data_IF_471892654656
#
_entry.id   IF_471892654656
#
_cell.length_a   1.000
_cell.length_b   1.000
_cell.length_c   1.000
_cell.angle_alpha   90.00
_cell.angle_beta   90.00
_cell.angle_gamma   90.00
#
_symmetry.space_group_name_H-M   'P 1'
#
loop_
_entity.id
_entity.type
_entity.pdbx_description
1 polymer ?
#
# COMPACT_ATOMS: atom_id res chain seq x y z
N UNK A 1 5.74 -39.03 19.98
CA UNK A 1 4.83 -39.62 18.84
C UNK A 1 5.88 -40.02 17.95
N UNK A 2 6.06 -41.43 17.78
CA UNK A 2 6.40 -41.98 16.06
C UNK A 2 5.41 -41.59 14.99
N UNK A 3 5.47 -41.02 14.21
CA UNK A 3 4.69 -41.00 12.94
C UNK A 3 4.31 -41.99 12.16
N UNK A 4 3.06 -42.80 11.74
CA UNK A 4 3.09 -43.71 10.59
C UNK A 4 2.11 -43.78 9.59
N UNK A 5 1.51 -42.46 9.68
CA UNK A 5 0.62 -41.77 8.62
C UNK A 5 1.02 -40.38 8.01
N UNK A 6 0.27 -39.89 7.15
CA UNK A 6 -0.01 -38.09 6.73
C UNK A 6 -0.93 -37.70 7.99
N UNK A 7 -1.84 -38.19 8.19
CA UNK A 7 -2.68 -37.64 9.55
C UNK A 7 -1.99 -37.89 10.30
N UNK A 8 -1.53 -38.83 11.46
CA UNK A 8 -0.70 -38.68 12.34
C UNK A 8 0.13 -37.44 12.14
N UNK A 9 1.00 -37.46 11.22
CA UNK A 9 1.97 -36.02 11.37
C UNK A 9 1.04 -34.72 11.02
N UNK A 10 -0.09 -34.66 11.18
CA UNK A 10 -0.69 -33.17 10.69
C UNK A 10 -0.71 -32.90 12.74
N UNK A 11 -1.72 -33.80 13.30
CA UNK A 11 -2.33 -34.34 14.39
C UNK A 11 -0.91 -34.33 15.13
N UNK A 12 0.49 -34.47 15.07
CA UNK A 12 1.37 -34.32 15.69
C UNK A 12 1.91 -32.61 15.92
N UNK A 13 1.99 -32.10 14.68
CA UNK A 13 2.21 -30.74 14.54
C UNK A 13 1.13 -29.68 15.10
N UNK A 14 -0.24 -30.07 14.95
CA UNK A 14 -1.02 -29.22 15.57
C UNK A 14 -1.23 -29.40 17.33
N UNK A 15 -0.88 -30.73 18.17
CA UNK A 15 -0.35 -31.08 18.84
C UNK A 15 0.48 -30.17 19.83
N UNK A 16 1.70 -29.63 18.69
CA UNK A 16 2.90 -29.07 19.33
C UNK A 16 2.65 -27.80 19.05
N UNK A 17 1.99 -27.25 18.13
CA UNK A 17 1.44 -25.70 18.27
C UNK A 17 0.19 -25.58 19.12
N UNK A 18 -0.31 -26.44 19.65
CA UNK A 18 -1.03 -26.32 21.18
C UNK A 18 -0.94 -25.75 22.13
N UNK A 19 0.09 -25.59 22.58
CA UNK A 19 1.52 -25.50 23.63
C UNK A 19 1.43 -24.35 23.43
N UNK A 20 1.22 -23.02 22.24
CA UNK A 20 1.40 -21.73 22.55
C UNK A 20 0.53 -21.14 23.70
N UNK A 21 1.14 -20.61 24.37
CA UNK A 21 0.52 -19.42 25.59
C UNK A 21 -0.66 -18.42 25.27
N UNK A 22 0.01 -17.60 24.02
CA UNK A 22 -0.93 -17.19 23.60
C UNK A 22 -1.85 -17.37 22.23
N UNK A 23 -3.01 -16.64 23.03
CA UNK A 23 -4.41 -17.05 22.22
C UNK A 23 -4.49 -17.32 20.86
N UNK A 24 -4.49 -15.79 20.65
CA UNK A 24 -4.60 -15.36 18.95
C UNK A 24 -3.42 -16.13 18.40
N UNK A 25 -2.25 -16.04 19.22
CA UNK A 25 -0.98 -16.46 18.05
C UNK A 25 -1.34 -18.56 17.83
N UNK A 26 -1.73 -19.03 18.89
CA UNK A 26 -2.01 -20.59 18.84
C UNK A 26 -3.04 -20.52 17.91
N UNK A 27 -4.29 -19.93 17.78
CA UNK A 27 -5.23 -20.12 16.52
C UNK A 27 -4.60 -19.49 15.46
N UNK A 28 -3.84 -18.68 15.08
CA UNK A 28 -2.82 -18.62 13.96
C UNK A 28 -1.95 -19.44 12.98
N UNK A 29 -1.49 -20.48 14.16
CA UNK A 29 -0.35 -21.41 13.69
C UNK A 29 -1.26 -22.86 13.76
N UNK A 30 -2.35 -22.72 14.22
CA UNK A 30 -3.05 -23.64 13.85
C UNK A 30 -3.72 -23.88 12.87
N UNK A 31 -4.22 -22.77 12.59
CA UNK A 31 -4.92 -22.49 10.86
C UNK A 31 -3.88 -22.77 9.91
N UNK A 32 -2.67 -21.89 10.14
CA UNK A 32 -1.33 -22.15 9.14
C UNK A 32 -1.50 -23.80 8.96
N UNK A 33 -0.93 -24.43 9.84
CA UNK A 33 -0.99 -26.09 9.53
C UNK A 33 -1.77 -26.54 8.99
N UNK A 34 -2.82 -26.54 8.87
CA UNK A 34 -3.85 -27.42 8.70
C UNK A 34 -4.17 -26.90 6.92
N UNK A 35 -3.51 -25.48 6.95
CA UNK A 35 -3.78 -25.28 5.25
C UNK A 35 -3.06 -25.14 4.61
N UNK A 36 -1.82 -25.43 5.26
CA UNK A 36 -0.13 -25.38 4.75
C UNK A 36 -0.14 -26.92 4.23
N UNK A 37 -0.61 -27.83 5.73
CA UNK A 37 -0.38 -30.01 4.98
C UNK A 37 -1.60 -29.99 4.32
N UNK A 38 -2.99 -28.76 4.06
CA UNK A 38 -4.13 -29.25 3.27
C UNK A 38 -3.84 -28.76 1.91
N UNK A 39 -3.04 -27.74 1.26
CA UNK A 39 -2.05 -27.16 0.37
C UNK A 39 -1.23 -28.38 -0.37
N UNK A 40 -0.51 -29.00 0.61
CA UNK A 40 0.70 -29.92 0.05
C UNK A 40 -0.03 -31.43 -0.16
N UNK A 41 -1.49 -31.75 0.35
CA UNK A 41 -1.93 -32.77 -0.05
C UNK A 41 -2.53 -32.78 -1.18
N UNK A 42 -3.27 -31.83 -1.32
CA UNK A 42 -4.39 -31.20 -2.88
C UNK A 42 -3.25 -31.25 -3.92
N UNK A 43 -2.42 -30.29 -3.97
CA UNK A 43 -1.48 -30.17 -5.11
C UNK A 43 -0.44 -31.76 -5.27
N UNK A 44 -0.47 -32.55 -4.14
CA UNK A 44 0.65 -33.43 -4.31
C UNK A 44 1.98 -33.68 -4.20
N UNK A 45 2.57 -32.43 -3.46
CA UNK A 45 3.78 -31.45 -3.78
C UNK A 45 4.64 -32.53 -4.02
N UNK A 46 5.53 -32.11 -5.08
CA UNK A 46 7.08 -33.50 -5.28
C UNK A 46 8.02 -33.10 -4.33
N UNK A 47 8.90 -33.67 -4.07
CA UNK A 47 10.03 -33.15 -3.23
C UNK A 47 11.04 -32.19 -4.22
N UNK A 48 10.88 -32.11 -5.57
CA UNK A 48 11.44 -31.34 -6.63
C UNK A 48 11.06 -29.95 -6.50
N UNK A 49 9.45 -29.66 -6.46
CA UNK A 49 8.89 -28.67 -6.48
C UNK A 49 8.68 -27.93 -4.47
N UNK A 50 9.19 -28.80 -3.65
CA UNK A 50 9.27 -28.32 -2.57
C UNK A 50 10.46 -27.55 -2.40
N UNK A 51 11.48 -28.28 -2.74
CA UNK A 51 12.92 -27.58 -2.78
C UNK A 51 12.98 -26.16 -3.78
N UNK A 52 12.07 -26.44 -5.09
CA UNK A 52 11.64 -24.96 -5.60
C UNK A 52 11.36 -23.73 -4.85
N UNK A 53 10.05 -24.32 -3.91
CA UNK A 53 9.22 -23.38 -3.02
C UNK A 53 10.44 -22.81 -2.46
N UNK A 54 11.18 -23.59 -1.40
CA UNK A 54 12.57 -23.07 -0.49
C UNK A 54 13.26 -21.98 -0.91
N UNK A 55 13.34 -22.22 -2.53
CA UNK A 55 14.46 -21.67 -2.84
C UNK A 55 13.95 -19.83 -3.37
N UNK A 56 12.65 -20.16 -3.43
CA UNK A 56 11.63 -18.88 -4.28
C UNK A 56 11.43 -17.83 -2.59
N UNK A 57 11.76 -18.27 -1.19
CA UNK A 57 10.78 -18.05 -0.01
C UNK A 57 12.67 -17.31 0.75
N UNK A 58 13.51 -18.03 0.75
CA UNK A 58 14.63 -17.87 0.18
C UNK A 58 15.73 -16.20 -0.35
N UNK A 59 14.95 -16.31 -1.55
CA UNK A 59 15.51 -15.52 -2.70
C UNK A 59 14.64 -14.10 -2.52
N UNK A 60 13.11 -14.26 -1.63
CA UNK A 60 12.71 -13.19 -1.84
C UNK A 60 12.84 -12.26 -0.53
N UNK A 61 13.51 -12.90 1.01
CA UNK A 61 14.37 -12.51 1.82
C UNK A 61 15.81 -12.01 1.24
N UNK A 62 16.53 -12.42 0.32
CA UNK A 62 17.64 -12.12 0.28
C UNK A 62 17.59 -10.75 -0.63
N UNK A 63 16.40 -10.34 -1.56
CA UNK A 63 16.21 -9.61 -2.27
C UNK A 63 15.87 -8.32 -1.62
N UNK A 64 15.45 -8.18 -0.63
CA UNK A 64 14.91 -7.86 0.20
C UNK A 64 16.03 -7.02 0.57
N UNK A 65 15.78 -4.94 0.67
CA UNK A 65 17.20 -4.18 1.00
C UNK A 65 16.49 -2.70 1.75
N UNK A 66 17.41 -2.26 2.17
CA UNK A 66 16.86 -1.07 2.93
C UNK A 66 15.78 -0.14 2.07
N UNK A 67 15.87 0.00 0.93
CA UNK A 67 15.29 0.65 -0.62
C UNK A 67 13.97 -0.14 -1.08
N UNK A 68 14.53 -1.37 -0.92
CA UNK A 68 13.49 -2.74 -1.77
C UNK A 68 12.87 -3.41 -0.76
N UNK A 69 11.11 -3.56 -1.01
CA UNK A 69 10.63 -4.73 0.35
C UNK A 69 10.39 -5.94 -0.75
N UNK A 70 11.05 -6.70 -1.23
CA UNK A 70 10.49 -7.90 -2.44
C UNK A 70 9.20 -8.78 -1.49
N UNK A 71 9.76 -9.17 -0.34
CA UNK A 71 8.53 -9.95 0.55
C UNK A 71 7.26 -9.28 0.58
N UNK A 72 7.37 -8.18 0.49
CA UNK A 72 6.16 -7.28 0.39
C UNK A 72 5.11 -6.99 -1.16
N UNK A 73 5.75 -7.30 -1.78
CA UNK A 73 5.54 -7.46 -3.72
C UNK A 73 5.37 -8.68 -3.84
N UNK A 74 5.83 -9.67 -2.91
CA UNK A 74 5.04 -10.99 -2.97
C UNK A 74 3.92 -10.75 -2.66
N UNK A 75 3.99 -10.87 -1.49
CA UNK A 75 2.44 -10.63 -0.94
C UNK A 75 1.38 -10.23 -1.31
N UNK A 76 1.32 -8.53 -1.91
CA UNK A 76 0.95 -8.15 -3.03
C UNK A 76 0.72 -8.90 -4.31
N UNK A 77 1.36 -9.30 -4.92
CA UNK A 77 1.16 -9.85 -6.05
C UNK A 77 0.44 -11.45 -5.93
N UNK A 78 0.47 -11.65 -5.27
CA UNK A 78 -0.31 -12.92 -4.55
C UNK A 78 -2.23 -12.61 -4.10
N UNK A 79 -1.96 -11.21 -3.91
CA UNK A 79 -3.71 -10.95 -3.53
C UNK A 79 -3.98 -10.64 -1.63
N UNK A 80 -2.69 -11.31 -1.46
CA UNK A 80 -2.69 -11.21 0.38
C UNK A 80 -2.89 -10.35 1.31
N UNK A 81 -1.75 -9.08 0.98
CA UNK A 81 -2.24 -7.97 1.22
C UNK A 81 -3.40 -6.56 0.98
N UNK A 82 -3.99 -7.37 -0.25
CA UNK A 82 -5.89 -6.32 -0.19
C UNK A 82 -6.61 -7.31 0.54
N UNK A 83 -6.45 -8.70 0.27
CA UNK A 83 -7.24 -9.54 1.72
C UNK A 83 -7.09 -9.32 2.88
N UNK A 84 -6.12 -8.67 3.03
CA UNK A 84 -5.65 -8.48 4.54
C UNK A 84 -6.65 -6.83 5.20
N UNK A 85 -6.40 -6.31 4.09
CA UNK A 85 -7.04 -4.73 4.15
C UNK A 85 -8.80 -4.89 4.61
N UNK A 86 -9.42 -5.67 3.35
CA UNK A 86 -10.30 -5.96 3.26
C UNK A 86 -10.94 -6.62 4.24
N UNK A 87 -10.36 -7.35 4.94
CA UNK A 87 -10.80 -8.30 6.28
C UNK A 87 -11.21 -7.51 7.81
N UNK A 88 -10.15 -6.57 7.70
CA UNK A 88 -10.06 -5.65 8.35
C UNK A 88 -10.59 -4.17 8.12
N UNK A 89 -10.97 -3.84 7.39
CA UNK A 89 -12.31 -2.67 7.36
C UNK A 89 -13.42 -3.38 7.89
N UNK A 90 -14.17 -3.10 9.12
CA UNK A 90 -15.18 -3.69 9.58
C UNK A 90 -16.08 -3.52 8.74
N UNK A 91 -16.73 -2.04 7.93
CA UNK A 91 -17.98 -2.46 6.75
C UNK A 91 -17.44 -2.20 5.78
N UNK A 92 -16.38 -2.64 5.07
CA UNK A 92 -16.58 -2.62 3.33
C UNK A 92 -16.21 -1.32 3.09
N UNK A 93 -15.88 0.00 3.45
CA UNK A 93 -15.64 1.25 3.60
C UNK A 93 -17.41 1.72 3.20
N UNK A 94 -18.33 1.17 3.57
CA UNK A 94 -19.72 1.20 3.72
C UNK A 94 -20.16 3.03 5.31
N UNK A 95 -19.55 2.76 5.98
CA UNK A 95 -19.77 3.97 7.04
C UNK A 95 -18.19 4.48 7.50
N UNK A 96 -17.26 3.66 7.13
CA UNK A 96 -15.66 4.63 7.04
C UNK A 96 -14.69 4.72 5.91
N UNK A 97 -13.86 5.01 5.59
CA UNK A 97 -13.22 4.79 4.22
C UNK A 97 -12.24 3.98 4.21
N UNK A 98 -12.25 3.15 3.53
CA UNK A 98 -11.75 1.59 2.96
C UNK A 98 -10.01 1.97 3.31
N UNK A 99 -9.47 1.32 3.84
CA UNK A 99 -8.14 0.92 3.28
C UNK A 99 -7.70 0.01 2.59
N UNK A 100 -6.56 0.33 2.27
CA UNK A 100 -6.04 -0.25 1.53
C UNK A 100 -4.45 -0.50 1.48
N UNK A 101 -3.55 -1.42 0.90
CA UNK A 101 -2.09 -1.76 1.78
C UNK A 101 -1.17 -0.37 1.65
N UNK A 102 -0.16 -0.60 2.38
CA UNK A 102 0.73 0.19 2.94
C UNK A 102 1.34 0.99 1.50
N UNK A 103 1.63 -0.44 0.96
CA UNK A 103 3.29 -0.59 0.14
C UNK A 103 4.33 -0.97 0.06
N UNK A 104 4.97 -0.81 -0.51
CA UNK A 104 6.49 -0.64 0.00
C UNK A 104 7.25 0.44 -0.11
N UNK A 105 6.94 1.44 -0.58
CA UNK A 105 7.60 2.92 -0.88
C UNK A 105 7.44 3.82 0.54
N UNK A 106 6.64 3.94 1.90
CA UNK A 106 6.25 4.72 2.45
C UNK A 106 7.46 4.41 3.65
N UNK A 107 8.14 5.61 3.88
CA UNK A 107 8.56 6.62 4.62
C UNK A 107 8.64 7.06 6.15
N UNK A 108 9.37 6.93 7.40
CA UNK A 108 8.33 7.31 8.26
C UNK A 108 9.00 8.59 8.34
N UNK A 109 10.29 9.40 8.10
CA UNK A 109 10.41 10.41 8.02
C UNK A 109 10.30 11.75 6.86
N UNK A 110 9.03 11.30 6.75
CA UNK A 110 8.49 12.55 5.79
C UNK A 110 8.30 13.88 6.21
N UNK A 111 8.63 14.76 5.63
CA UNK A 111 9.16 16.25 6.36
C UNK A 111 7.50 16.79 6.19
N UNK A 112 7.49 17.53 7.27
CA UNK A 112 6.41 18.34 7.64
C UNK A 112 5.85 19.78 6.72
N UNK A 113 4.84 19.45 6.09
CA UNK A 113 3.92 20.40 5.26
C UNK A 113 2.96 21.13 5.94
N UNK A 114 2.63 22.41 5.09
CA UNK A 114 1.61 23.53 5.49
C UNK A 114 0.61 23.28 4.70
N UNK A 115 -0.59 23.46 5.13
CA UNK A 115 -1.45 23.29 3.98
C UNK A 115 -1.49 24.41 2.91
N UNK A 116 -1.18 24.02 1.82
CA UNK A 116 -0.99 24.39 0.21
C UNK A 116 0.17 24.48 -0.10
N UNK A 117 0.84 23.93 0.82
CA UNK A 117 2.06 23.82 0.03
C UNK A 117 2.41 22.46 -0.79
N UNK A 118 3.77 22.34 -2.15
CA UNK A 118 3.76 21.44 -2.89
C UNK A 118 4.69 20.44 -2.38
N UNK A 119 4.16 19.88 -2.69
CA UNK A 119 5.14 17.86 -2.53
C UNK A 119 6.19 18.09 -3.75
N UNK A 120 6.10 18.52 -4.64
CA UNK A 120 7.02 19.03 -5.87
C UNK A 120 8.42 19.68 -5.51
N UNK A 121 9.51 18.98 -4.96
CA UNK A 121 10.80 19.64 -4.05
C UNK A 121 11.98 19.70 -5.63
N UNK A 122 11.61 18.80 -7.02
CA UNK A 122 12.77 18.86 -8.12
C UNK A 122 12.31 18.91 -8.94
N UNK A 123 12.24 19.73 -10.47
CA UNK A 123 11.81 19.25 -11.70
C UNK A 123 11.25 18.01 -11.65
N UNK A 124 9.69 18.36 -11.63
CA UNK A 124 8.90 17.06 -12.12
C UNK A 124 7.95 17.83 -12.87
N UNK A 125 8.13 17.40 -14.04
CA UNK A 125 7.20 17.42 -15.43
C UNK A 125 6.04 16.87 -15.62
N UNK A 126 5.15 17.47 -15.50
CA UNK A 126 3.79 16.62 -15.16
C UNK A 126 2.26 17.76 -15.27
N UNK A 127 1.27 17.14 -15.54
CA UNK A 127 -0.08 17.87 -15.35
C UNK A 127 0.06 18.65 -13.59
N UNK A 128 -0.29 19.50 -12.73
CA UNK A 128 -0.51 20.07 -12.20
C UNK A 128 -1.77 19.66 -11.02
N UNK A 129 -2.08 19.26 -10.09
CA UNK A 129 -2.35 18.77 -9.43
C UNK A 129 -3.38 19.17 -8.07
N UNK A 130 -4.12 19.90 -7.82
CA UNK A 130 -4.75 20.17 -6.78
C UNK A 130 -5.12 19.30 -5.71
N UNK A 131 -4.97 18.55 -5.07
CA UNK A 131 -5.74 17.76 -3.88
C UNK A 131 -6.39 18.67 -2.34
N UNK A 132 -7.81 18.60 -2.23
CA UNK A 132 -8.40 19.12 -1.11
C UNK A 132 -8.50 17.76 -0.11
N UNK A 133 -8.02 17.95 0.85
CA UNK A 133 -8.73 16.46 1.92
C UNK A 133 -9.66 16.81 3.18
N UNK A 134 -10.86 16.51 3.42
CA UNK A 134 -11.42 16.51 4.31
C UNK A 134 -11.35 15.51 5.69
N UNK A 135 -11.52 15.31 6.62
CA UNK A 135 -11.71 14.32 8.05
C UNK A 135 -12.46 14.18 8.44
N UNK A 136 -13.36 13.62 8.69
CA UNK A 136 -14.73 13.08 9.87
C UNK A 136 -14.64 11.89 10.54
N UNK A 137 -15.26 11.58 11.34
CA UNK A 137 -15.50 10.31 11.89
C UNK A 137 -17.02 10.05 11.38
N UNK A 138 -17.25 8.26 11.78
CA UNK A 138 -18.36 7.96 10.89
C UNK A 138 -19.29 8.49 11.87
N UNK A 139 -19.06 9.47 12.67
CA UNK A 139 -21.13 10.91 12.69
C UNK A 139 -20.73 12.05 12.12
N UNK A 140 -19.84 11.94 10.88
CA UNK A 140 -19.88 13.10 10.54
C UNK A 140 -18.64 14.45 10.76
N UNK A 141 -18.55 14.13 12.21
CA UNK A 141 -18.03 15.49 12.80
C UNK A 141 -16.57 15.37 12.67
N UNK A 142 -15.91 16.45 11.67
CA UNK A 142 -14.25 17.00 11.76
C UNK A 142 -13.33 16.12 12.75
N UNK A 143 -12.04 15.68 12.10
CA UNK A 143 -11.27 14.91 12.86
C UNK A 143 -10.08 16.05 12.81
N UNK A 144 -9.84 17.23 13.86
CA UNK A 144 -8.79 17.92 14.28
C UNK A 144 -7.70 17.95 14.27
N UNK A 145 -6.37 17.67 14.07
CA UNK A 145 -4.91 17.47 14.41
C UNK A 145 -4.65 15.88 14.09
N UNK A 146 -4.92 15.36 13.26
CA UNK A 146 -5.14 14.17 12.41
C UNK A 146 -3.77 14.86 11.60
N UNK A 147 -2.52 13.35 12.03
CA UNK A 147 -1.26 13.61 11.15
C UNK A 147 -1.54 13.10 9.88
N UNK A 148 -1.40 13.28 8.72
CA UNK A 148 -1.52 13.01 7.11
C UNK A 148 -0.34 12.90 6.50
N UNK A 149 0.38 11.51 6.49
CA UNK A 149 1.47 11.23 5.29
C UNK A 149 1.01 11.09 3.84
N UNK A 150 0.99 12.24 3.11
CA UNK A 150 1.00 11.58 1.60
C UNK A 150 2.32 11.32 0.53
N UNK A 151 2.48 10.05 -0.31
CA UNK A 151 3.42 10.41 -1.03
C UNK A 151 2.37 9.36 -2.10
N UNK A 152 3.14 9.49 -3.00
CA UNK A 152 3.00 9.47 -4.49
C UNK A 152 4.37 9.29 -5.67
N UNK A 153 3.87 8.16 -6.87
CA UNK A 153 4.74 8.32 -8.05
C UNK A 153 5.40 9.41 -8.99
N UNK A 154 6.39 9.89 -9.47
CA UNK A 154 6.71 11.00 -10.36
C UNK A 154 5.70 10.66 -11.75
N UNK A 155 5.02 11.17 -12.87
CA UNK A 155 4.60 11.36 -13.74
C UNK A 155 5.63 9.80 -14.96
N UNK A 156 6.54 10.05 -14.38
CA UNK A 156 7.42 9.05 -15.26
C UNK A 156 7.69 7.71 -14.37
N UNK A 157 6.17 7.56 -13.67
CA UNK A 157 6.17 6.34 -12.61
C UNK A 157 7.10 5.79 -11.59
N UNK A 158 7.99 6.40 -11.22
CA UNK A 158 8.97 5.94 -9.99
C UNK A 158 8.66 7.10 -8.41
N UNK A 159 8.87 6.03 -7.43
CA UNK A 159 8.73 6.80 -6.37
C UNK A 159 10.42 7.66 -6.36
N UNK A 160 10.60 8.49 -5.62
CA UNK A 160 11.77 9.33 -5.33
C UNK A 160 12.64 8.65 -4.94
N UNK A 161 12.63 7.32 -3.99
CA UNK A 161 13.45 6.30 -3.28
C UNK A 161 14.05 5.39 -4.34
N UNK A 162 13.50 5.57 -5.59
CA UNK A 162 13.93 4.39 -7.00
C UNK A 162 14.55 5.43 -7.61
N UNK A 163 14.72 6.57 -7.97
CA UNK A 163 15.34 7.48 -9.29
C UNK A 163 16.04 8.93 -8.41
N UNK A 164 17.39 8.15 -8.80
CA UNK A 164 18.84 9.51 -7.97
C UNK A 164 18.93 10.84 -8.74
N UNK A 165 18.08 11.32 -9.45
CA UNK A 165 17.48 12.32 -10.19
C UNK A 165 16.67 13.27 -9.53
N UNK A 166 15.56 12.50 -8.59
CA UNK A 166 14.46 13.25 -7.93
C UNK A 166 15.51 13.63 -6.99
N UNK A 167 14.61 15.24 -5.90
CA UNK A 167 15.74 15.28 -4.82
C UNK A 167 14.97 14.06 -3.45
N UNK A 168 15.46 13.99 -2.67
CA UNK A 168 15.54 13.60 -1.49
C UNK A 168 13.86 14.09 -0.92
N UNK A 169 12.70 12.91 -0.50
CA UNK A 169 11.61 13.55 -0.03
C UNK A 169 10.64 13.85 -1.33
N UNK A 170 10.89 14.00 -2.49
CA UNK A 170 10.44 14.40 -3.45
C UNK A 170 8.96 14.04 -3.75
N UNK A 171 7.56 14.82 -4.26
CA UNK A 171 6.06 13.90 -4.43
C UNK A 171 5.79 13.36 -2.91
N UNK A 172 6.30 13.74 -1.92
CA UNK A 172 6.46 13.26 -0.39
C UNK A 172 5.83 14.33 0.72
N UNK A 173 5.04 14.08 1.83
CA UNK A 173 4.80 15.20 2.88
C UNK A 173 3.95 14.52 4.29
N UNK A 174 4.01 15.44 5.23
CA UNK A 174 2.93 14.91 6.32
C UNK A 174 2.39 16.20 6.42
N UNK A 175 1.14 16.12 6.93
CA UNK A 175 0.04 17.29 6.69
C UNK A 175 -0.37 17.10 8.32
N UNK A 176 -1.08 18.47 8.51
CA UNK A 176 -1.95 18.36 9.87
C UNK A 176 -3.06 18.61 9.58
N UNK A 177 -4.40 18.20 10.24
CA UNK A 177 -5.48 18.67 9.89
C UNK A 177 -6.46 20.32 10.70
N UNK A 178 -6.73 21.05 9.89
CA UNK A 178 -6.88 22.26 10.83
C UNK A 178 -8.31 21.51 11.61
N UNK A 179 -8.84 22.89 12.32
CA UNK A 179 -10.07 22.69 13.03
C UNK A 179 -10.80 21.92 12.28
N UNK A 180 -11.32 22.29 11.34
CA UNK A 180 -12.54 22.11 10.16
C UNK A 180 -12.66 20.38 9.65
N UNK A 181 -10.99 19.80 10.51
CA UNK A 181 -10.62 18.42 9.62
C UNK A 181 -9.96 18.73 8.35
N UNK A 182 -9.63 19.84 8.09
CA UNK A 182 -9.29 19.67 6.58
C UNK A 182 -7.82 20.08 6.28
N UNK A 183 -6.81 20.00 4.74
CA UNK A 183 -6.03 20.60 4.55
C UNK A 183 -5.89 20.42 2.88
N UNK A 184 -5.09 21.18 2.48
CA UNK A 184 -5.10 20.41 0.83
C UNK A 184 -3.20 21.18 0.54
N UNK A 185 -3.14 20.36 -0.62
CA UNK A 185 -1.41 20.37 -1.02
C UNK A 185 -1.51 20.49 -2.82
N UNK A 186 -0.64 21.13 -3.16
CA UNK A 186 -0.13 20.92 -4.77
C UNK A 186 0.99 20.02 -5.03
N UNK A 187 0.68 19.43 -6.02
CA UNK A 187 1.41 18.03 -6.74
C UNK A 187 1.22 18.24 -8.63
N UNK A 188 1.76 17.22 -8.96
CA UNK A 188 1.69 16.61 -10.03
C UNK A 188 1.01 15.44 -10.05
N UNK A 189 0.31 15.49 -11.37
CA UNK A 189 -0.81 13.96 -11.12
C UNK A 189 -0.28 12.86 -11.20
N UNK A 190 -0.23 11.87 -10.53
CA UNK A 190 0.89 10.47 -10.51
C UNK A 190 0.29 10.20 -11.99
N UNK A 191 1.12 9.21 -12.46
CA UNK A 191 1.10 8.14 -13.60
C UNK A 191 1.39 6.66 -12.93
N UNK A 192 0.69 5.45 -13.95
CA UNK A 192 0.86 4.00 -13.11
C UNK A 192 2.31 4.23 -13.60
N UNK A 193 2.57 2.88 -12.53
CA UNK A 193 4.21 2.33 -12.62
C UNK A 193 4.37 1.09 -12.37
N UNK A 194 5.44 0.69 -12.83
CA UNK A 194 5.82 -0.89 -13.17
C UNK A 194 6.61 -1.25 -11.97
N UNK A 195 5.95 -2.07 -11.02
CA UNK A 195 6.38 -2.85 -10.00
C UNK A 195 7.88 -3.50 -10.18
N UNK A 196 9.22 -3.18 -9.73
CA UNK A 196 10.06 -4.38 -10.47
C UNK A 196 10.01 -5.69 -9.96
N UNK A 197 10.57 -6.26 -11.71
CA UNK A 197 10.66 -7.48 -12.18
C UNK A 197 11.77 -8.32 -12.33
N UNK A 198 12.91 -7.63 -11.49
CA UNK A 198 13.94 -8.84 -11.93
C UNK A 198 14.50 -9.42 -9.90
N UNK A 199 13.57 -9.81 -9.54
CA UNK A 199 13.81 -10.47 -8.86
C UNK A 199 12.34 -11.79 -8.86
N UNK A 200 11.98 -12.39 -7.51
CA UNK A 200 10.85 -13.88 -7.41
C UNK A 200 9.69 -13.00 -7.58
N UNK A 201 9.34 -12.16 -7.60
CA UNK A 201 7.79 -11.41 -8.22
C UNK A 201 8.13 -11.19 -9.63
N UNK A 202 8.76 -10.81 -10.02
CA UNK A 202 9.28 -10.79 -11.69
C UNK A 202 8.65 -12.48 -12.19
N UNK A 203 9.28 -13.34 -11.69
CA UNK A 203 9.18 -14.71 -12.25
C UNK A 203 7.48 -15.06 -11.87
N UNK A 204 6.73 -14.57 -10.74
CA UNK A 204 5.68 -15.28 -11.03
C UNK A 204 4.83 -14.22 -11.63
N UNK A 205 5.33 -12.83 -12.35
CA UNK A 205 4.38 -11.92 -13.23
C UNK A 205 4.47 -12.43 -14.43
N UNK A 206 5.53 -13.07 -14.76
CA UNK A 206 6.03 -13.62 -16.19
C UNK A 206 5.23 -15.18 -16.13
N UNK A 207 5.10 -15.78 -15.14
CA UNK A 207 4.57 -17.24 -14.88
C UNK A 207 3.28 -17.11 -15.61
N UNK A 208 2.29 -15.63 -14.68
CA UNK A 208 1.19 -15.51 -15.09
C UNK A 208 0.64 -15.01 -15.81
N UNK A 209 1.99 -14.24 -16.68
CA UNK A 209 1.71 -13.71 -18.05
C UNK A 209 0.75 -12.60 -17.67
N UNK A 210 0.96 -11.45 -16.32
CA UNK A 210 0.54 -10.44 -16.08
C UNK A 210 1.34 -9.39 -16.58
N UNK A 211 0.99 -8.16 -16.64
CA UNK A 211 1.66 -7.08 -16.83
C UNK A 211 2.07 -6.64 -15.56
N UNK A 212 3.29 -5.63 -15.25
CA UNK A 212 3.79 -5.63 -14.16
C UNK A 212 3.07 -3.73 -13.73
N UNK A 213 2.14 -3.31 -14.27
CA UNK A 213 1.43 -2.17 -13.68
C UNK A 213 0.59 -1.85 -12.70
N UNK A 214 0.89 -0.90 -11.81
CA UNK A 214 -0.09 -0.54 -11.03
C UNK A 214 -0.70 0.68 -11.59
N UNK A 215 -2.04 1.23 -11.49
CA UNK A 215 -2.51 2.23 -12.11
C UNK A 215 -1.98 3.29 -11.09
N UNK A 216 -2.22 4.49 -11.59
CA UNK A 216 -1.60 5.61 -11.00
C UNK A 216 -2.79 5.73 -10.08
N UNK A 217 -2.07 6.32 -8.71
CA UNK A 217 -2.32 6.67 -7.05
C UNK A 217 -2.18 7.33 -6.31
N UNK A 218 -2.60 8.58 -5.27
CA UNK A 218 -2.00 8.97 -4.07
C UNK A 218 -2.68 7.50 -3.16
N UNK A 219 -1.48 7.86 -2.73
CA UNK A 219 -1.46 7.13 -0.94
C UNK A 219 -1.53 8.22 0.02
N UNK A 220 -2.22 7.75 1.21
CA UNK A 220 -2.50 8.28 2.12
C UNK A 220 -2.63 7.43 3.62
N UNK A 221 -1.80 8.15 4.49
CA UNK A 221 -1.88 7.20 6.40
C UNK A 221 -2.06 8.41 6.72
N UNK A 222 -3.40 8.62 7.54
CA UNK A 222 -4.25 9.14 8.19
C UNK A 222 -3.75 8.55 10.07
N UNK A 223 -3.08 9.55 10.82
CA UNK A 223 -2.74 8.83 12.22
C UNK A 223 -3.46 9.76 13.16
N UNK A 224 -4.25 9.47 13.77
CA UNK A 224 -5.19 10.52 15.00
C UNK A 224 -5.17 9.29 16.45
N UNK A 225 -4.51 9.70 17.59
CA UNK A 225 -4.81 9.10 18.85
C UNK A 225 -6.57 9.04 18.91
N UNK A 226 -7.11 7.87 19.51
CA UNK A 226 -8.56 7.60 19.03
C UNK A 226 -9.21 6.92 18.16
N UNK A 227 -8.57 7.11 17.04
CA UNK A 227 -8.94 6.44 15.89
C UNK A 227 -7.73 5.41 15.33
N UNK A 228 -8.73 4.50 14.70
CA UNK A 228 -7.92 3.03 13.86
C UNK A 228 -6.69 4.16 12.59
N UNK A 229 -5.24 3.92 13.30
CA UNK A 229 -4.72 4.24 11.97
C UNK A 229 -5.50 4.41 9.99
N UNK A 230 -5.73 4.92 9.55
CA UNK A 230 -6.50 4.60 7.66
C UNK A 230 -4.73 4.72 7.03
N UNK A 231 -4.78 3.52 6.40
CA UNK A 231 -3.48 3.38 5.27
C UNK A 231 -5.06 3.49 3.62
N UNK A 232 -4.63 4.08 3.15
CA UNK A 232 -5.81 4.21 1.80
C UNK A 232 -4.99 4.36 0.35
N UNK A 233 -5.27 4.28 -0.69
CA UNK A 233 -4.82 4.58 -1.64
C UNK A 233 -6.11 5.47 -2.27
N UNK A 234 -5.86 6.25 -3.65
CA UNK A 234 -6.57 6.96 -3.99
C UNK A 234 -6.58 6.69 -5.72
N UNK A 235 -7.30 6.31 -6.59
CA UNK A 235 -6.72 5.77 -7.56
C UNK A 235 -7.55 6.86 -8.92
N UNK A 236 -6.66 7.43 -9.83
CA UNK A 236 -6.91 7.81 -11.27
C UNK A 236 -8.20 6.94 -12.29
N UNK A 237 -9.18 7.04 -12.37
CA UNK A 237 -9.74 6.33 -13.04
C UNK A 237 -9.54 6.20 -14.78
N UNK A 238 -8.70 7.33 -14.86
CA UNK A 238 -8.12 7.28 -16.37
C UNK A 238 -6.92 6.78 -16.57
N UNK A 239 -6.54 5.69 -15.54
CA UNK A 239 -5.13 5.21 -15.83
C UNK A 239 -5.74 3.97 -16.81
N UNK A 240 -4.73 3.74 -18.01
CA UNK A 240 -5.15 2.01 -18.36
C UNK A 240 -5.19 0.81 -17.80
N UNK A 241 -4.73 0.84 -16.56
CA UNK A 241 -4.62 -0.75 -15.53
C UNK A 241 -5.74 -0.40 -14.75
N UNK A 242 -6.56 0.55 -14.70
CA UNK A 242 -7.39 0.86 -13.52
C UNK A 242 -7.95 -0.56 -13.03
N UNK A 243 -8.32 -1.58 -14.15
CA UNK A 243 -9.21 -2.35 -14.15
C UNK A 243 -8.08 -4.38 -13.99
N UNK A 244 -6.91 -3.71 -14.12
CA UNK A 244 -5.81 -4.69 -13.94
C UNK A 244 -4.84 -4.75 -13.13
N UNK A 245 -4.52 -4.19 -12.08
CA UNK A 245 -3.84 -3.68 -11.07
C UNK A 245 -3.12 -5.13 -10.51
N UNK A 246 -1.23 -4.86 -10.88
CA UNK A 246 -1.12 -6.26 -10.67
C UNK A 246 -0.82 -6.78 -9.21
N UNK A 247 -1.53 -6.16 -8.70
CA UNK A 247 -1.27 -5.96 -6.86
C UNK A 247 -2.47 -5.87 -6.55
N UNK A 248 -2.98 -6.36 -7.15
CA UNK A 248 -5.18 -6.56 -7.04
C UNK A 248 -5.83 -5.61 -5.94
N UNK A 249 -4.85 -4.12 -5.98
CA UNK A 249 -5.62 -2.97 -5.02
C UNK A 249 -6.38 -1.99 -4.87
N UNK A 250 -7.29 -2.29 -6.38
CA UNK A 250 -7.53 -1.49 -6.49
C UNK A 250 -9.35 -1.64 -6.21
N UNK A 251 -10.36 -1.07 -5.53
CA UNK A 251 -11.72 -1.55 -5.43
C UNK A 251 -12.42 -0.11 -5.91
N UNK A 252 -13.97 -0.12 -6.37
CA UNK A 252 -14.47 0.92 -6.56
C UNK A 252 -14.45 2.36 -5.38
N UNK A 253 -14.60 2.06 -4.50
CA UNK A 253 -14.51 2.62 -3.39
C UNK A 253 -13.08 3.27 -2.92
N UNK A 254 -12.19 2.91 -3.71
CA UNK A 254 -10.76 3.44 -3.72
C UNK A 254 -10.20 4.58 -5.12
N UNK A 255 -11.15 4.50 -5.83
CA UNK A 255 -11.41 5.46 -7.75
C UNK A 255 -11.61 6.52 -7.16
N UNK A 256 -11.04 7.65 -7.05
CA UNK A 256 -11.12 9.09 -6.94
C UNK A 256 -11.52 9.49 -8.01
N UNK A 257 -12.46 11.09 -7.84
CA UNK A 257 -12.64 12.06 -9.06
C UNK A 257 -12.02 13.00 -9.15
N UNK A 258 -10.91 12.70 -10.28
CA UNK A 258 -9.84 13.55 -10.71
C UNK A 258 -10.51 14.41 -11.68
N UNK A 259 -11.09 15.39 -11.16
CA UNK A 259 -11.35 16.18 -12.62
C UNK A 259 -10.67 17.11 -13.07
N UNK A 260 -10.65 17.09 -14.18
CA UNK A 260 -9.59 17.47 -15.95
C UNK A 260 -10.07 18.98 -15.77
N UNK A 261 -9.23 19.95 -16.26
CA UNK A 261 -9.39 21.93 -15.95
C UNK A 261 -8.84 22.20 -17.03
N UNK A 262 -9.15 22.26 -18.37
CA UNK A 262 -9.00 22.22 -19.77
C UNK A 262 -8.38 23.79 -19.79
N UNK A 263 -8.79 24.88 -18.98
CA UNK A 263 -8.55 26.13 -18.83
C UNK A 263 -7.22 26.59 -17.88
N UNK A 264 -6.38 27.70 -17.99
CA UNK A 264 -5.39 27.79 -16.74
C UNK A 264 -5.62 28.23 -15.85
N UNK A 265 -5.38 28.39 -14.43
CA UNK A 265 -6.03 28.66 -13.46
C UNK A 265 -5.06 30.02 -12.69
N UNK A 266 -5.30 31.24 -12.90
CA UNK A 266 -4.83 32.52 -12.60
C UNK A 266 -4.30 32.81 -11.14
N UNK A 267 -5.28 32.06 -10.36
CA UNK A 267 -5.33 31.76 -9.10
C UNK A 267 -4.04 30.91 -8.51
N UNK A 268 -4.44 29.73 -8.78
CA UNK A 268 -2.98 28.97 -8.46
C UNK A 268 -1.50 28.83 -9.16
N UNK A 269 -1.61 29.79 -10.38
CA UNK A 269 -0.81 30.01 -10.76
C UNK A 269 -0.70 28.48 -11.99
N UNK A 270 -1.73 27.62 -12.56
CA UNK A 270 -1.77 26.11 -13.21
C UNK A 270 -1.79 26.63 -14.08
N UNK A 271 -0.95 25.90 -15.29
CA UNK A 271 -1.18 25.79 -16.87
C UNK A 271 -2.45 24.50 -16.89
N UNK A 272 -3.16 24.87 -18.22
CA UNK A 272 -3.96 23.80 -18.56
C UNK A 272 -2.75 23.04 -19.16
N UNK A 273 -3.56 21.38 -19.48
CA UNK A 273 -4.38 21.16 -18.72
C UNK A 273 -3.72 20.80 -16.97
N UNK A 274 -4.62 20.99 -16.11
CA UNK A 274 -4.63 20.78 -14.67
C UNK A 274 -5.38 19.87 -14.21
N UNK A 275 -5.46 19.24 -12.77
CA UNK A 275 -6.29 18.33 -12.09
C UNK A 275 -6.61 18.78 -10.58
N UNK A 276 -7.84 18.78 -10.20
CA UNK A 276 -8.44 18.60 -8.98
C UNK A 276 -8.78 17.19 -8.41
N UNK A 277 -8.66 16.84 -7.24
CA UNK A 277 -8.95 15.75 -6.75
C UNK A 277 -9.61 16.35 -5.18
N UNK A 278 -10.85 16.49 -4.66
CA UNK A 278 -11.78 16.48 -3.24
C UNK A 278 -11.64 15.12 -2.94
N UNK A 279 -11.10 14.97 -1.75
CA UNK A 279 -11.21 13.59 -1.03
C UNK A 279 -11.65 14.03 0.22
N UNK A 280 -12.59 13.05 0.33
CA UNK A 280 -12.88 12.97 1.69
C UNK A 280 -12.70 11.49 2.51
N UNK A 281 -11.89 11.03 3.61
CA UNK A 281 -11.62 10.32 4.48
C UNK A 281 -12.66 10.34 5.87
N UNK A 282 -13.51 9.01 6.07
CA UNK A 282 -14.29 9.04 7.30
C UNK A 282 -13.37 7.76 8.35
N UNK A 283 -13.18 8.20 9.25
CA UNK A 283 -12.26 7.39 10.20
C UNK A 283 -12.77 6.36 11.37
N UNK A 284 -12.80 5.18 11.58
CA UNK A 284 -13.29 4.65 12.31
C UNK A 284 -12.15 4.89 14.16
N UNK A 285 -13.03 4.98 14.71
CA UNK A 285 -12.87 5.11 16.77
C UNK A 285 -11.75 3.49 16.78
N UNK A 286 -10.91 3.90 17.40
CA UNK A 286 -9.98 2.80 17.64
C UNK A 286 -8.62 3.18 18.34
N UNK A 287 -7.85 2.33 17.82
CA UNK A 287 -6.36 2.43 18.57
C UNK A 287 -5.66 2.67 17.15
N UNK A 288 -4.52 4.04 17.45
CA UNK A 288 -3.78 4.48 16.63
C UNK A 288 -2.40 3.54 16.69
N UNK A 289 -1.75 2.96 15.65
CA UNK A 289 -0.67 2.19 15.34
C UNK A 289 0.08 2.74 14.19
N UNK A 290 0.79 3.45 14.10
CA UNK A 290 1.84 3.61 13.67
C UNK A 290 2.33 2.12 12.66
N UNK A 291 2.47 2.16 11.04
CA UNK A 291 3.17 0.56 10.42
C UNK A 291 4.87 0.85 10.84
N UNK A 292 5.59 -0.19 10.85
CA UNK A 292 6.96 -0.21 10.41
C UNK A 292 7.50 0.13 9.02
N UNK A 293 8.17 1.05 8.71
CA UNK A 293 8.24 1.48 7.51
C UNK A 293 8.93 0.13 6.73
N UNK A 294 8.48 0.39 5.79
CA UNK A 294 9.35 -0.63 4.60
C UNK A 294 10.50 -0.70 3.87
N UNK A 295 11.02 0.78 4.09
CA UNK A 295 12.28 1.05 3.35
C UNK A 295 12.56 2.32 4.61
N UNK A 296 13.88 2.45 4.31
CA UNK A 296 14.56 3.74 5.16
C UNK A 296 15.62 4.42 4.30
N UNK A 297 15.91 4.18 3.20
CA UNK A 297 16.74 5.02 2.17
C UNK A 297 16.34 5.12 0.79
N UNK A 298 16.89 5.94 -0.12
CA UNK A 298 17.07 6.08 -1.04
C UNK A 298 18.13 5.36 -1.80
N UNK A 299 18.17 4.75 -2.89
CA UNK A 299 18.95 4.24 -3.94
C UNK A 299 19.86 5.35 -4.00
N UNK A 300 21.34 4.87 -4.28
CA UNK A 300 22.46 5.55 -4.03
C UNK A 300 22.53 5.93 -5.59
N UNK A 301 22.66 7.04 -5.98
CA UNK A 301 23.44 7.08 -7.52
C UNK A 301 24.68 6.47 -7.30
N UNK A 302 25.05 5.86 -8.64
CA UNK A 302 25.81 4.62 -8.87
C UNK A 302 26.41 6.11 -9.34
#
# INVERSE_FOLDING_TARGET
>A
MIIENQAMLTEAVEDAMSRVEEPRLREILLALVRHLHGFVREVRLTEREFGEAVRIIAALGQKTTASHNEVMLMAGSLGISPLVCLLNNGNHGQTETQANMLGPFWRDDQPACASGDSLVRSPTPGPELLVRVSLEDTSGKPVAGAEIDVWHSSPEGLYENQDPSQAEMNLRGRFVSDAEGRFNFRSVKPAGYPIPVDGPVGDLVRATRRHNFRPAHLHFMVFRPGFKTLISQVYSPDDPHIDSDVQFGVTRALVGDYIRHDKPSDELGFAAPWYSLDQRFVLEVGEARRPMAPIRAKVSAA
#
